data_IF_982431383334
#
_entry.id   IF_982431383334
#
_cell.length_a   1.000
_cell.length_b   1.000
_cell.length_c   1.000
_cell.angle_alpha   90.00
_cell.angle_beta   90.00
_cell.angle_gamma   90.00
#
_symmetry.space_group_name_H-M   'P 1'
#
loop_
_entity.id
_entity.type
_entity.pdbx_description
1 polymer ?
#
# COMPACT_ATOMS: atom_id res chain seq x y z
N UNK A 1 25.14 9.53 6.59
CA UNK A 1 26.54 10.71 6.48
C UNK A 1 25.46 11.71 7.24
N UNK A 2 23.95 11.86 7.64
CA UNK A 2 22.96 12.46 8.01
C UNK A 2 23.42 13.75 7.64
N UNK A 3 23.45 14.03 6.01
CA UNK A 3 23.50 15.71 5.61
C UNK A 3 22.57 16.13 5.27
N UNK A 4 21.64 15.42 5.57
CA UNK A 4 19.79 16.18 5.09
C UNK A 4 19.66 17.54 6.05
N UNK A 5 19.09 18.14 5.13
CA UNK A 5 19.15 19.49 5.75
C UNK A 5 17.77 19.76 6.91
N UNK A 6 17.91 20.36 7.79
CA UNK A 6 16.34 20.27 8.55
C UNK A 6 14.79 20.46 7.96
N UNK A 7 14.94 21.20 6.94
CA UNK A 7 13.63 21.56 6.39
C UNK A 7 13.52 20.17 5.59
N UNK A 8 14.35 19.29 5.04
CA UNK A 8 13.97 18.01 4.44
C UNK A 8 13.84 17.05 5.70
N UNK A 9 14.48 16.99 6.76
CA UNK A 9 14.32 16.00 7.63
C UNK A 9 12.63 16.69 8.21
N UNK A 10 12.17 18.19 8.50
CA UNK A 10 11.14 18.22 9.02
C UNK A 10 9.73 17.58 7.62
N UNK A 11 9.98 17.73 6.26
CA UNK A 11 9.04 17.17 5.82
C UNK A 11 9.35 15.55 5.96
N UNK A 12 10.20 14.88 5.79
CA UNK A 12 10.01 13.68 6.01
C UNK A 12 9.18 13.38 7.60
N UNK A 13 9.71 14.09 8.81
CA UNK A 13 8.58 13.65 10.16
C UNK A 13 10.05 12.70 10.91
N UNK A 14 10.76 12.57 10.38
CA UNK A 14 12.10 11.81 11.52
C UNK A 14 13.17 12.48 11.80
N UNK A 15 14.07 12.26 12.86
CA UNK A 15 14.87 12.78 13.32
C UNK A 15 16.24 12.03 13.00
N UNK A 16 17.36 12.36 11.99
CA UNK A 16 18.16 11.43 11.56
C UNK A 16 18.81 10.28 12.69
N UNK A 17 18.64 9.06 12.15
CA UNK A 17 19.73 7.92 13.26
C UNK A 17 20.28 6.72 12.16
N UNK A 18 21.71 6.02 12.35
CA UNK A 18 21.71 5.16 12.06
C UNK A 18 20.46 3.98 11.99
N UNK A 19 19.85 3.78 12.79
CA UNK A 19 18.92 2.90 13.30
C UNK A 19 17.65 3.12 12.57
N UNK A 20 17.04 4.47 12.14
CA UNK A 20 16.39 4.89 10.94
C UNK A 20 17.04 4.73 9.46
N UNK A 21 18.13 4.03 9.55
CA UNK A 21 18.52 4.04 8.23
C UNK A 21 18.47 2.80 8.23
N UNK A 22 18.97 1.50 8.91
CA UNK A 22 18.64 0.48 9.14
C UNK A 22 17.27 -0.44 9.25
N UNK A 23 16.40 0.20 9.55
CA UNK A 23 14.59 0.40 9.50
C UNK A 23 14.43 0.80 7.99
N UNK A 24 14.82 1.73 7.35
CA UNK A 24 14.20 2.24 6.53
C UNK A 24 14.69 0.82 5.21
N UNK A 25 15.68 0.70 4.96
CA UNK A 25 16.58 -0.62 4.47
C UNK A 25 16.08 -1.51 4.56
N UNK A 26 15.53 -2.19 5.76
CA UNK A 26 14.95 -3.42 5.63
C UNK A 26 13.78 -3.42 5.64
N UNK A 27 12.68 -1.99 5.97
CA UNK A 27 11.37 -2.50 5.35
C UNK A 27 11.43 -2.26 3.76
N UNK A 28 12.29 -1.60 2.79
CA UNK A 28 12.53 -1.85 1.74
C UNK A 28 12.85 -2.96 0.85
N UNK A 29 13.85 -3.75 1.79
CA UNK A 29 14.44 -4.94 1.63
C UNK A 29 13.19 -6.27 1.87
N UNK A 30 12.17 -5.77 2.80
CA UNK A 30 11.25 -6.65 2.91
C UNK A 30 10.38 -6.37 1.97
N UNK A 31 9.63 -5.27 1.31
CA UNK A 31 8.96 -5.31 -0.01
C UNK A 31 9.46 -6.35 -0.95
N UNK A 32 10.54 -5.74 -1.38
CA UNK A 32 11.28 -6.30 -2.03
C UNK A 32 11.44 -7.93 -2.16
N UNK A 33 11.17 -9.13 -1.33
CA UNK A 33 11.22 -10.09 -0.78
C UNK A 33 9.93 -10.60 -0.88
N UNK A 34 8.88 -9.97 -0.28
CA UNK A 34 7.24 -9.80 -0.15
C UNK A 34 6.88 -10.25 -1.60
N UNK A 35 7.40 -9.40 -2.66
CA UNK A 35 6.78 -9.12 -4.23
C UNK A 35 7.48 -10.45 -5.00
N UNK A 36 9.28 -10.92 -4.25
CA UNK A 36 9.31 -11.90 -5.06
C UNK A 36 8.60 -13.53 -5.16
N UNK A 37 8.32 -13.43 -3.22
CA UNK A 37 7.72 -14.36 -3.12
C UNK A 37 6.05 -14.49 -3.54
N UNK A 38 5.93 -13.44 -3.60
CA UNK A 38 4.66 -13.97 -4.18
C UNK A 38 4.08 -14.00 -5.53
N UNK A 39 5.09 -14.10 -6.05
CA UNK A 39 5.28 -14.34 -8.01
C UNK A 39 5.55 -15.79 -7.60
N UNK A 40 6.43 -16.52 -7.11
CA UNK A 40 6.49 -17.79 -6.47
C UNK A 40 5.62 -18.88 -5.85
N UNK A 41 4.72 -17.78 -4.96
CA UNK A 41 3.84 -18.44 -4.04
C UNK A 41 2.38 -18.00 -4.34
N UNK A 42 1.68 -17.03 -4.95
CA UNK A 42 1.09 -16.52 -5.46
C UNK A 42 0.62 -15.37 -4.78
N UNK A 43 1.11 -15.63 -2.94
CA UNK A 43 0.50 -14.50 -2.26
C UNK A 43 2.02 -14.21 -1.17
N UNK A 44 2.07 -12.84 -0.60
CA UNK A 44 3.54 -12.75 0.46
C UNK A 44 3.32 -11.68 1.16
N UNK A 45 2.82 -11.46 2.23
CA UNK A 45 2.96 -11.00 3.20
C UNK A 45 3.98 -9.72 4.02
N UNK A 46 4.36 -8.76 3.70
CA UNK A 46 5.35 -7.70 4.44
C UNK A 46 4.91 -7.23 5.77
N UNK A 47 5.16 -7.32 6.89
CA UNK A 47 5.06 -6.45 7.82
C UNK A 47 5.39 -5.15 8.19
N UNK A 48 6.14 -4.95 7.07
CA UNK A 48 6.86 -3.43 7.26
C UNK A 48 6.31 -2.96 5.56
N UNK A 49 6.65 -1.74 5.33
CA UNK A 49 6.47 -1.11 4.27
C UNK A 49 5.11 -0.29 3.87
N UNK A 50 4.88 -0.30 2.84
CA UNK A 50 4.08 1.35 2.52
C UNK A 50 4.18 2.32 2.63
N UNK A 51 5.61 3.21 2.26
CA UNK A 51 6.19 4.27 2.39
C UNK A 51 6.19 5.09 1.08
N UNK A 52 4.28 5.28 0.72
CA UNK A 52 4.05 5.39 -0.65
C UNK A 52 4.22 7.00 -0.91
N UNK A 53 4.57 7.82 0.33
CA UNK A 53 5.08 9.81 -0.15
C UNK A 53 6.53 10.27 -0.72
N UNK A 54 6.86 8.74 -0.67
CA UNK A 54 8.12 9.07 -0.82
C UNK A 54 8.23 9.55 -2.65
N UNK A 55 8.84 10.77 -2.73
CA UNK A 55 9.11 10.85 -4.30
C UNK A 55 10.39 10.63 -4.76
N UNK A 56 10.95 10.91 -6.26
CA UNK A 56 11.92 10.53 -7.05
C UNK A 56 12.86 10.88 -6.31
N UNK A 57 13.14 12.47 -5.30
CA UNK A 57 14.24 13.39 -5.12
C UNK A 57 13.78 13.38 -3.66
N UNK A 58 13.30 13.18 -3.11
CA UNK A 58 12.54 13.71 -1.67
C UNK A 58 11.63 12.75 -1.22
N UNK A 59 11.79 12.57 0.34
CA UNK A 59 10.62 12.47 1.34
C UNK A 59 9.98 13.03 2.09
N UNK A 60 8.90 12.08 2.71
CA UNK A 60 7.76 12.76 3.30
C UNK A 60 6.87 12.36 3.56
N UNK A 61 5.65 12.86 4.67
CA UNK A 61 4.92 11.77 5.25
C UNK A 61 5.38 10.60 6.00
N UNK A 62 6.58 10.83 6.78
CA UNK A 62 7.08 9.37 7.05
C UNK A 62 7.56 8.39 6.30
N UNK A 63 7.71 9.12 4.77
CA UNK A 63 8.20 8.09 4.16
C UNK A 63 9.56 8.50 3.13
N UNK A 64 10.59 7.95 3.71
CA UNK A 64 12.52 8.30 3.08
C UNK A 64 12.06 7.72 1.77
N UNK A 65 11.81 6.50 1.46
CA UNK A 65 12.67 5.59 0.26
C UNK A 65 11.28 5.31 -0.07
N UNK A 66 10.71 4.82 -1.94
CA UNK A 66 9.04 4.35 -1.51
C UNK A 66 9.47 2.74 -2.13
N UNK A 67 9.21 2.53 -1.37
CA UNK A 67 9.18 0.99 -1.03
C UNK A 67 8.50 0.13 -2.22
N UNK A 68 7.50 0.51 -2.14
CA UNK A 68 6.54 0.22 -3.73
C UNK A 68 7.14 0.14 -4.72
N UNK A 69 7.25 1.53 -5.38
CA UNK A 69 8.20 1.65 -6.34
C UNK A 69 9.46 0.97 -6.39
N UNK A 70 10.26 0.81 -5.64
CA UNK A 70 11.34 0.18 -5.51
C UNK A 70 11.34 -1.43 -5.99
N UNK A 71 10.35 -2.07 -5.19
CA UNK A 71 9.56 -3.52 -5.32
C UNK A 71 9.20 -3.34 -7.02
N UNK A 72 8.81 -2.78 -7.35
CA UNK A 72 8.15 -2.69 -8.80
C UNK A 72 9.35 -2.64 -9.69
N UNK A 73 10.27 -1.70 -9.78
CA UNK A 73 11.64 -1.89 -10.58
C UNK A 73 12.53 -3.37 -10.23
N UNK A 74 12.39 -3.39 -8.93
CA UNK A 74 13.27 -4.45 -8.27
C UNK A 74 12.98 -6.08 -9.41
N UNK A 75 11.75 -6.26 -9.12
CA UNK A 75 11.21 -7.51 -10.00
C UNK A 75 11.19 -7.13 -11.63
N UNK A 76 10.69 -5.93 -12.25
CA UNK A 76 10.99 -5.56 -13.51
C UNK A 76 12.36 -6.00 -13.95
N UNK A 77 13.35 -5.26 -13.10
CA UNK A 77 14.92 -5.21 -13.75
C UNK A 77 15.37 -6.85 -13.73
N UNK A 78 14.78 -7.59 -12.86
CA UNK A 78 15.00 -9.11 -12.47
C UNK A 78 14.49 -10.16 -13.37
N UNK A 79 13.25 -9.58 -14.37
CA UNK A 79 12.39 -10.27 -15.40
C UNK A 79 11.46 -10.73 -14.64
N UNK A 80 10.62 -10.41 -13.55
CA UNK A 80 9.77 -11.51 -13.10
C UNK A 80 8.73 -11.14 -13.40
N UNK A 81 8.51 -9.91 -13.69
CA UNK A 81 6.93 -8.78 -13.86
C UNK A 81 7.80 -7.71 -14.74
N UNK A 82 6.57 -7.54 -15.86
CA UNK A 82 7.03 -6.31 -16.86
C UNK A 82 5.73 -5.48 -16.52
N UNK A 83 4.53 -6.12 -15.79
CA UNK A 83 3.51 -5.30 -15.08
C UNK A 83 2.84 -5.27 -14.31
N UNK A 84 3.41 -3.97 -13.67
CA UNK A 84 2.59 -4.36 -11.95
C UNK A 84 1.50 -3.33 -11.43
N UNK A 85 1.18 -3.85 -10.84
CA UNK A 85 -0.36 -2.53 -10.25
C UNK A 85 -0.12 -2.83 -8.68
N UNK A 86 0.26 -1.19 -8.80
CA UNK A 86 0.45 -0.60 -7.21
C UNK A 86 -0.87 -0.30 -6.55
N UNK A 87 -1.96 -0.96 -5.75
CA UNK A 87 -2.90 -0.85 -5.39
C UNK A 87 -2.50 -0.08 -4.46
N UNK A 88 -3.28 0.69 -3.66
CA UNK A 88 -2.79 2.26 -2.64
C UNK A 88 -4.56 2.13 -1.98
N UNK A 89 -4.69 1.40 -0.97
CA UNK A 89 -5.94 1.78 0.11
C UNK A 89 -5.24 1.84 1.93
N UNK A 90 -4.69 3.09 1.89
CA UNK A 90 -4.39 3.73 2.82
C UNK A 90 -4.94 4.98 2.97
N UNK A 91 -5.16 5.69 3.77
CA UNK A 91 -6.38 6.65 3.65
C UNK A 91 -5.61 7.96 2.75
N UNK A 92 -4.19 8.17 3.33
CA UNK A 92 -3.87 9.36 2.43
C UNK A 92 -3.58 8.89 0.85
N UNK A 93 -3.39 9.79 0.10
CA UNK A 93 -3.01 9.41 -1.40
C UNK A 93 -1.99 8.79 -1.65
N UNK A 94 -1.28 8.20 -2.27
CA UNK A 94 0.08 7.65 -2.13
C UNK A 94 0.71 8.76 -3.48
N UNK A 95 0.85 9.94 -3.32
CA UNK A 95 1.72 11.15 -4.23
C UNK A 95 3.10 10.94 -4.97
N UNK A 96 3.68 9.98 -3.61
CA UNK A 96 5.21 9.95 -3.89
C UNK A 96 4.95 8.92 -5.52
N UNK A 97 4.18 7.69 -5.02
CA UNK A 97 4.38 6.49 -6.24
C UNK A 97 3.44 7.30 -7.52
N UNK A 98 2.30 8.14 -7.48
CA UNK A 98 1.80 8.46 -8.88
C UNK A 98 2.62 9.47 -9.41
N UNK A 99 3.64 10.26 -8.40
CA UNK A 99 4.56 11.07 -9.47
C UNK A 99 6.23 10.15 -9.90
N UNK A 100 6.60 9.08 -8.72
CA UNK A 100 7.44 8.28 -9.65
C UNK A 100 6.94 8.30 -11.17
N UNK A 101 5.62 7.24 -10.98
CA UNK A 101 5.18 6.36 -11.95
C UNK A 101 4.41 7.91 -13.01
N UNK A 102 4.38 8.61 -13.08
CA UNK A 102 3.76 9.13 -13.89
C UNK A 102 3.71 9.29 -15.13
N UNK A 103 3.16 8.72 -16.35
CA UNK A 103 3.49 8.54 -17.74
C UNK A 103 4.27 7.29 -17.97
N UNK A 104 4.65 5.98 -17.25
CA UNK A 104 5.04 5.04 -17.33
C UNK A 104 4.11 3.76 -17.64
N UNK A 105 3.45 3.24 -18.73
CA UNK A 105 3.02 2.40 -18.93
C UNK A 105 3.40 1.06 -18.42
N UNK A 106 4.10 0.97 -17.94
CA UNK A 106 4.37 -0.53 -17.17
C UNK A 106 4.15 -0.51 -15.45
N UNK A 107 3.82 0.47 -15.03
CA UNK A 107 3.17 0.62 -13.71
C UNK A 107 2.12 0.87 -13.78
N UNK A 108 0.88 0.54 -13.30
CA UNK A 108 -0.26 1.31 -13.33
C UNK A 108 -0.61 1.54 -11.56
N UNK A 109 -0.73 2.45 -11.30
CA UNK A 109 -1.15 3.23 -10.16
C UNK A 109 -2.64 3.56 -9.66
N UNK A 110 -3.08 2.73 -8.82
CA UNK A 110 -4.74 2.96 -8.00
C UNK A 110 -4.59 3.04 -6.98
N UNK A 111 -5.03 4.63 -6.71
CA UNK A 111 -5.18 5.13 -4.89
C UNK A 111 -6.39 5.54 -5.03
N UNK A 112 -6.64 4.87 -3.73
CA UNK A 112 -8.45 5.32 -2.77
C UNK A 112 -8.22 5.40 -1.40
N UNK A 113 -8.49 7.01 -2.06
CA UNK A 113 -7.88 7.59 -0.07
C UNK A 113 -9.17 8.50 -0.01
N UNK A 114 -8.66 9.00 1.59
CA UNK A 114 -10.12 10.49 1.82
C UNK A 114 -9.56 11.49 1.07
N UNK A 115 -10.94 12.02 0.40
CA UNK A 115 -10.18 13.25 -0.80
C UNK A 115 -10.06 14.72 0.15
N UNK A 116 -10.69 14.63 1.34
CA UNK A 116 -10.18 16.24 2.40
C UNK A 116 -8.97 15.58 3.54
N UNK A 117 -7.96 14.69 2.75
CA UNK A 117 -6.96 14.43 3.44
C UNK A 117 -5.41 14.90 3.22
N UNK A 118 -4.93 14.54 3.87
CA UNK A 118 -3.01 14.67 3.24
C UNK A 118 -2.87 13.79 2.33
N UNK A 119 -2.22 14.21 1.30
CA UNK A 119 -1.54 15.24 0.32
C UNK A 119 -2.46 16.28 0.03
N UNK A 120 -2.30 17.64 0.28
CA UNK A 120 -2.68 19.16 0.03
C UNK A 120 -2.87 18.97 -1.47
N UNK A 121 -2.10 18.67 -1.96
CA UNK A 121 -1.82 18.90 -3.36
C UNK A 121 -1.89 17.16 -4.24
N UNK A 122 -2.69 16.74 -4.41
CA UNK A 122 -2.73 15.26 -5.43
C UNK A 122 -2.54 15.23 -6.59
N UNK A 123 -1.22 14.64 -6.75
CA UNK A 123 -0.72 15.02 -8.03
C UNK A 123 -2.09 13.74 -8.63
N UNK A 124 -2.04 13.64 -10.18
CA UNK A 124 -2.64 12.50 -10.98
C UNK A 124 -2.31 10.98 -10.42
N UNK A 125 -2.73 10.05 -10.21
CA UNK A 125 -2.84 8.23 -10.24
C UNK A 125 -3.22 7.87 -11.60
N UNK A 126 -2.59 6.83 -12.02
CA UNK A 126 -3.72 6.14 -13.12
C UNK A 126 -4.87 6.02 -12.82
N UNK A 127 -5.58 6.06 -11.79
CA UNK A 127 -7.05 5.63 -11.05
C UNK A 127 -6.57 5.82 -9.78
N UNK A 128 -7.31 7.29 -9.80
CA UNK A 128 -7.99 7.98 -8.21
C UNK A 128 -9.28 7.99 -7.87
N UNK A 129 -9.78 7.05 -6.73
CA UNK A 129 -11.07 6.91 -6.06
C UNK A 129 -11.06 7.72 -4.53
N UNK A 130 -11.73 9.25 -4.85
CA UNK A 130 -11.76 9.85 -3.76
C UNK A 130 -12.83 9.59 -3.01
N UNK A 131 -12.86 9.36 -1.89
CA UNK A 131 -13.58 8.88 -0.74
C UNK A 131 -13.60 10.29 0.22
N UNK A 132 -15.45 10.77 0.52
CA UNK A 132 -16.08 11.27 1.18
C UNK A 132 -15.17 11.36 2.53
N UNK A 133 -15.34 12.33 3.28
CA UNK A 133 -14.94 12.03 4.90
C UNK A 133 -16.38 11.35 5.30
N UNK A 134 -15.65 10.73 6.51
CA UNK A 134 -16.53 9.49 7.44
C UNK A 134 -17.24 7.98 6.36
N UNK A 135 -16.93 7.98 5.14
CA UNK A 135 -16.82 6.94 4.33
C UNK A 135 -16.75 5.58 5.33
N UNK A 136 -18.24 4.74 5.16
CA UNK A 136 -18.14 3.72 6.02
C UNK A 136 -17.82 2.30 5.28
N UNK A 137 -17.98 1.35 6.18
CA UNK A 137 -17.56 -0.23 5.40
C UNK A 137 -18.18 -0.21 3.74
N UNK A 138 -19.88 0.24 3.95
CA UNK A 138 -20.38 -0.24 3.09
C UNK A 138 -20.10 0.76 1.70
N UNK A 139 -19.84 1.53 1.92
CA UNK A 139 -19.26 3.27 0.59
C UNK A 139 -17.92 2.70 0.57
N UNK A 140 -16.99 2.15 1.26
CA UNK A 140 -15.85 2.28 0.97
C UNK A 140 -15.30 0.93 0.05
N UNK A 141 -16.22 -0.29 0.30
CA UNK A 141 -16.08 -1.42 -0.51
C UNK A 141 -16.94 -1.95 -1.66
N UNK A 142 -18.29 -0.72 -2.02
CA UNK A 142 -18.80 -0.56 -2.76
C UNK A 142 -18.26 0.43 -3.94
N UNK A 143 -17.43 1.54 -3.37
CA UNK A 143 -16.59 1.94 -4.19
C UNK A 143 -15.03 1.19 -4.86
N UNK A 144 -14.66 0.26 -3.61
CA UNK A 144 -13.60 -0.78 -4.21
C UNK A 144 -14.09 -1.91 -5.17
N UNK A 145 -15.07 -2.25 -5.21
CA UNK A 145 -15.68 -3.29 -6.34
C UNK A 145 -16.17 -2.76 -7.45
N UNK A 146 -16.25 -1.42 -7.38
CA UNK A 146 -16.57 -0.57 -8.97
C UNK A 146 -15.43 -0.37 -9.35
N UNK A 147 -14.28 0.23 -8.86
CA UNK A 147 -12.88 0.31 -9.78
C UNK A 147 -12.24 -0.46 -9.60
N UNK A 148 -11.58 -1.34 -8.53
CA UNK A 148 -10.73 -2.13 -8.62
C UNK A 148 -10.44 -3.52 -9.86
N UNK A 149 -11.84 -4.14 -10.38
CA UNK A 149 -11.69 -5.07 -11.45
C UNK A 149 -11.34 -4.26 -12.66
N UNK A 150 -12.63 -2.90 -12.49
CA UNK A 150 -11.19 -2.50 -13.90
C UNK A 150 -9.85 -1.95 -14.07
N UNK A 151 -9.37 -2.55 -12.96
CA UNK A 151 -7.75 -1.96 -13.07
C UNK A 151 -7.05 -2.82 -12.98
N UNK A 152 -8.07 -4.26 -12.92
CA UNK A 152 -7.09 -5.52 -12.77
C UNK A 152 -7.63 -5.69 -14.71
N UNK A 153 -8.34 -5.80 -14.91
CA UNK A 153 -9.21 -6.06 -15.93
C UNK A 153 -8.83 -5.49 -17.10
N UNK A 154 -8.17 -3.97 -17.55
CA UNK A 154 -7.65 -3.40 -18.18
C UNK A 154 -6.22 -3.13 -18.23
N UNK A 155 -5.29 -3.57 -17.00
CA UNK A 155 -4.29 -3.25 -17.03
C UNK A 155 -3.28 -4.77 -17.45
N UNK A 156 -4.41 -5.82 -16.70
CA UNK A 156 -3.68 -7.03 -16.77
C UNK A 156 -2.39 -7.32 -15.85
N UNK A 157 -2.57 -6.92 -14.65
CA UNK A 157 -1.19 -7.17 -14.18
C UNK A 157 -0.52 -8.08 -13.76
N UNK A 158 0.85 -8.40 -14.18
CA UNK A 158 1.64 -9.58 -13.71
C UNK A 158 1.96 -9.86 -11.97
N UNK A 159 1.79 -8.81 -11.19
CA UNK A 159 2.12 -8.56 -9.69
C UNK A 159 1.28 -7.72 -9.23
N UNK A 160 0.58 -7.43 -8.43
CA UNK A 160 -0.13 -6.53 -7.23
C UNK A 160 0.81 -6.20 -6.14
N UNK A 161 1.39 -5.08 -5.96
CA UNK A 161 1.26 -4.62 -5.04
C UNK A 161 0.94 -3.84 -4.24
N UNK A 162 0.49 -4.25 -3.22
CA UNK A 162 -1.03 -4.16 -1.68
C UNK A 162 -0.57 -3.32 -0.80
N UNK A 163 -0.69 -1.79 -0.97
CA UNK A 163 -0.67 -0.93 0.49
C UNK A 163 -1.74 -1.40 1.17
N UNK A 164 -1.93 -2.18 2.34
CA UNK A 164 -2.92 -2.58 3.35
C UNK A 164 -3.10 -1.27 4.26
N UNK A 165 -2.84 -0.31 4.37
CA UNK A 165 -2.68 0.67 5.32
C UNK A 165 -4.17 0.99 6.08
N UNK A 166 -4.19 0.80 7.53
CA UNK A 166 -5.08 0.13 8.56
C UNK A 166 -5.63 1.67 8.98
N UNK A 167 -5.34 2.94 8.57
CA UNK A 167 -5.37 4.42 8.69
C UNK A 167 -7.01 4.72 8.42
N UNK A 168 -7.50 3.81 7.03
CA UNK A 168 -8.98 4.22 6.94
C UNK A 168 -9.71 4.33 8.23
N UNK A 169 -9.15 3.62 9.25
CA UNK A 169 -10.12 3.26 10.53
C UNK A 169 -10.62 4.18 11.34
N UNK A 170 -11.93 3.65 11.52
CA UNK A 170 -12.92 5.45 12.32
C UNK A 170 -11.75 5.69 13.79
N UNK A 171 -11.04 5.39 14.20
CA UNK A 171 -9.96 5.51 15.20
C UNK A 171 -8.85 5.63 14.98
N UNK A 172 -8.34 6.29 13.98
CA UNK A 172 -7.75 6.49 13.24
C UNK A 172 -7.18 8.03 13.59
N UNK A 173 -6.30 8.67 14.23
CA UNK A 173 -6.01 10.00 14.26
C UNK A 173 -5.43 10.76 13.29
N UNK A 174 -5.13 9.98 12.55
CA UNK A 174 -4.36 11.22 10.91
C UNK A 174 -5.57 10.91 9.82
N UNK A 175 -6.11 9.60 10.32
CA UNK A 175 -7.38 9.20 8.93
C UNK A 175 -8.81 10.16 9.02
N UNK A 176 -9.54 10.47 7.95
CA UNK A 176 -10.90 10.59 8.04
C UNK A 176 -12.08 9.88 7.56
N UNK A 177 -11.74 8.63 7.39
CA UNK A 177 -12.63 7.31 6.64
C UNK A 177 -13.46 6.81 7.93
N UNK A 178 -14.21 6.20 8.65
CA UNK A 178 -15.15 5.48 9.52
C UNK A 178 -15.32 3.73 9.08
N UNK A 179 -14.24 3.22 8.56
CA UNK A 179 -14.18 1.73 8.49
C UNK A 179 -13.92 1.30 9.83
N UNK A 180 -14.58 0.20 10.07
CA UNK A 180 -14.48 -0.75 11.71
C UNK A 180 -13.33 -2.30 11.04
N UNK A 181 -13.23 -2.47 12.09
CA UNK A 181 -12.21 -3.89 11.84
C UNK A 181 -12.41 -5.10 11.13
N UNK A 182 -13.68 -4.71 11.54
CA UNK A 182 -14.83 -5.48 10.12
C UNK A 182 -14.92 -5.01 9.02
N UNK A 183 -14.50 -3.77 8.57
CA UNK A 183 -14.50 -3.03 7.52
C UNK A 183 -12.90 -3.24 6.49
N UNK A 184 -12.20 -3.14 7.09
CA UNK A 184 -10.64 -3.73 6.86
C UNK A 184 -10.49 -5.01 6.91
N UNK A 185 -10.95 -5.99 7.45
CA UNK A 185 -11.03 -7.40 6.94
C UNK A 185 -11.81 -7.58 5.90
N UNK A 186 -12.99 -7.13 5.51
CA UNK A 186 -13.67 -7.37 4.05
C UNK A 186 -13.01 -6.85 2.91
N UNK A 187 -12.53 -5.48 3.11
CA UNK A 187 -11.36 -4.60 1.97
C UNK A 187 -10.07 -5.35 1.81
N UNK A 188 -9.63 -6.37 2.79
CA UNK A 188 -8.21 -7.37 2.56
C UNK A 188 -8.78 -8.60 2.07
N UNK A 189 -10.09 -9.25 2.35
CA UNK A 189 -10.44 -10.70 1.59
C UNK A 189 -10.96 -9.93 0.22
N UNK A 190 -11.46 -9.12 -0.18
CA UNK A 190 -12.04 -8.27 -0.66
C UNK A 190 -11.18 -8.47 -2.27
N UNK A 191 -10.08 -7.78 -2.26
CA UNK A 191 -9.01 -7.19 -2.39
C UNK A 191 -8.05 -8.74 -3.14
N UNK A 192 -8.01 -9.57 -2.17
CA UNK A 192 -6.78 -10.86 -2.27
C UNK A 192 -8.25 -11.74 -2.72
N UNK A 193 -9.14 -12.08 -2.50
CA UNK A 193 -9.92 -12.81 -3.16
C UNK A 193 -9.94 -12.42 -4.93
N UNK A 194 -10.20 -11.20 -5.68
CA UNK A 194 -10.43 -10.74 -6.60
C UNK A 194 -8.86 -10.98 -7.41
N UNK A 195 -7.49 -10.95 -6.36
CA UNK A 195 -6.13 -11.21 -7.18
C UNK A 195 -6.10 -12.86 -7.69
N UNK A 196 -6.70 -13.42 -6.46
CA UNK A 196 -6.89 -14.79 -6.59
C UNK A 196 -7.77 -15.41 -7.77
N UNK A 197 -9.10 -14.81 -7.64
CA UNK A 197 -9.79 -15.32 -8.77
C UNK A 197 -9.48 -14.56 -10.03
N UNK A 198 -8.32 -14.24 -10.78
CA UNK A 198 -7.56 -13.54 -11.62
C UNK A 198 -5.99 -14.66 -11.72
N UNK A 199 -5.65 -15.51 -11.22
CA UNK A 199 -4.49 -16.01 -11.11
C UNK A 199 -3.39 -14.74 -10.96
N UNK A 200 -3.90 -13.67 -10.17
CA UNK A 200 -2.80 -12.30 -10.34
C UNK A 200 -2.00 -12.72 -8.49
N UNK A 201 -0.61 -12.45 -8.89
CA UNK A 201 -0.06 -12.59 -7.59
C UNK A 201 0.19 -11.46 -6.57
N UNK A 202 0.01 -11.35 -5.35
CA UNK A 202 0.17 -10.22 -4.42
C UNK A 202 1.22 -10.22 -3.16
N UNK A 203 1.63 -9.52 -3.52
CA UNK A 203 2.60 -8.90 -2.18
C UNK A 203 1.78 -7.67 -1.66
N UNK A 204 1.83 -7.91 -0.25
CA UNK A 204 1.33 -6.94 0.87
C UNK A 204 2.25 -6.10 1.50
N UNK A 205 1.60 -4.72 1.90
CA UNK A 205 2.63 -4.28 2.82
C UNK A 205 1.78 -3.51 3.77
N UNK A 206 2.09 -2.86 5.18
CA UNK A 206 0.78 -3.11 6.35
C UNK A 206 0.63 -1.51 6.17
N UNK A 207 1.70 -0.78 5.37
CA UNK A 207 0.88 0.55 5.46
C UNK A 207 0.68 1.90 6.45
N UNK A 208 0.03 2.98 5.91
CA UNK A 208 -0.30 3.62 7.68
C UNK A 208 -1.19 3.47 8.51
N UNK A 209 -1.62 4.07 9.65
CA UNK A 209 -1.78 3.58 11.19
C UNK A 209 -1.12 3.89 12.28
N UNK A 210 -2.54 4.51 12.62
CA UNK A 210 -1.72 5.66 13.49
C UNK A 210 -2.81 5.97 15.19
N UNK A 211 -2.56 5.06 16.13
CA UNK A 211 -2.98 4.71 17.11
C UNK A 211 -2.13 4.93 18.41
N UNK A 212 -2.88 5.39 19.51
CA UNK A 212 -1.75 5.70 20.80
C UNK A 212 -1.58 3.95 21.28
N UNK A 213 -2.74 3.12 21.09
CA UNK A 213 -2.74 1.79 21.67
C UNK A 213 -1.83 0.56 20.63
N UNK A 214 -0.77 0.55 20.75
CA UNK A 214 0.10 -0.34 19.86
C UNK A 214 -0.78 -1.88 19.96
N UNK A 215 -1.63 -1.99 21.05
CA UNK A 215 -2.03 -3.58 20.69
C UNK A 215 -3.20 -3.60 19.70
N UNK A 216 -3.91 -2.57 19.45
CA UNK A 216 -4.91 -2.17 18.66
C UNK A 216 -4.13 -2.66 17.44
N UNK A 217 -3.30 -1.05 17.43
CA UNK A 217 -2.59 -1.12 16.14
C UNK A 217 -1.99 -2.65 15.74
N UNK A 218 -1.38 -2.81 16.50
CA UNK A 218 -0.36 -4.36 16.16
C UNK A 218 -2.00 -5.00 15.60
N UNK A 219 -2.51 -5.14 16.18
CA UNK A 219 -3.66 -6.17 15.98
C UNK A 219 -4.62 -6.07 14.59
N UNK A 220 -4.99 -4.40 14.25
CA UNK A 220 -5.36 -4.04 12.76
C UNK A 220 -4.18 -4.55 11.66
N UNK A 221 -3.39 -4.08 12.03
CA UNK A 221 -2.13 -4.67 10.85
C UNK A 221 -1.74 -6.03 9.99
N UNK A 222 -2.38 -6.64 11.72
CA UNK A 222 -2.62 -8.23 11.36
C UNK A 222 -3.65 -8.29 10.33
N UNK A 223 -4.44 -7.98 10.31
CA UNK A 223 -5.92 -8.05 9.23
C UNK A 223 -5.59 -8.57 8.07
N UNK A 224 -4.73 -7.68 7.11
CA UNK A 224 -4.07 -8.53 5.94
C UNK A 224 -3.56 -10.01 6.16
N UNK A 225 -2.58 -10.09 6.77
CA UNK A 225 -2.29 -11.34 7.09
C UNK A 225 -3.36 -12.14 7.52
N UNK A 226 -4.12 -12.07 8.37
CA UNK A 226 -5.44 -13.23 8.33
C UNK A 226 -6.07 -12.87 7.00
N UNK A 227 -6.49 -12.20 6.65
CA UNK A 227 -6.82 -12.35 5.29
C UNK A 227 -6.50 -13.06 4.24
N UNK A 228 -5.16 -12.49 4.06
CA UNK A 228 -4.39 -13.58 3.24
C UNK A 228 -4.60 -15.72 3.57
N UNK A 229 -4.09 -15.51 4.74
CA UNK A 229 -4.44 -16.85 5.47
C UNK A 229 -5.92 -17.74 5.37
N UNK A 230 -6.87 -16.84 4.98
CA UNK A 230 -8.31 -17.19 4.84
C UNK A 230 -8.59 -17.25 3.43
N UNK A 231 -7.74 -16.69 2.43
CA UNK A 231 -8.32 -16.77 1.19
C UNK A 231 -7.11 -17.54 0.26
N UNK A 232 -5.77 -18.16 0.86
CA UNK A 232 -4.97 -19.02 0.50
C UNK A 232 -4.68 -20.24 0.96
N UNK A 233 -5.51 -20.73 2.40
CA UNK A 233 -4.93 -22.02 3.15
C UNK A 233 -5.96 -22.99 2.52
N UNK A 234 -7.24 -22.65 2.12
CA UNK A 234 -8.02 -23.28 2.08
C UNK A 234 -7.44 -24.45 0.36
N UNK A 235 -6.81 -23.99 -0.55
CA UNK A 235 -6.04 -24.64 -1.80
C UNK A 235 -4.84 -25.93 -1.32
N UNK A 236 -4.40 -25.97 -0.17
CA UNK A 236 -3.41 -26.71 -0.18
C UNK A 236 -3.96 -28.40 0.07
N UNK A 237 -5.10 -28.25 -0.04
CA UNK A 237 -6.09 -29.62 0.37
C UNK A 237 -6.83 -29.65 -0.64
N UNK A 238 -6.67 -29.80 -2.00
CA UNK A 238 -6.89 -30.03 -2.99
C UNK A 238 -6.26 -30.94 -4.31
#
# INVERSE_FOLDING_TARGET
TGRLDSRAMRRIGFPWSPALVTRTCAAVGGTILAARLALSHGVACSTAGGTHHAHRDWGSGYCIFNDLAVAARWVQREGLARRVLILDLDVHQGDGTATIFAGDPTVFTFSMHCAKNFPFRKPPSDLDAPLPVAADDDAYLAALAQHLPRALDAFEPELVLYDAGVDPHREDRLGKLALTDAGLYRRDVTVLEMCRARGVPVATVVGGGYDEDLEKLGRRHTTVHRAAVAVFSDAASA
#
